data_IF_895976445382
#
_entry.id   IF_895976445382
#
_cell.length_a   1.000
_cell.length_b   1.000
_cell.length_c   1.000
_cell.angle_alpha   90.00
_cell.angle_beta   90.00
_cell.angle_gamma   90.00
#
_symmetry.space_group_name_H-M   'P 1'
#
loop_
_entity.id
_entity.type
_entity.pdbx_description
1 polymer ?
#
# COMPACT_ATOMS: atom_id res chain seq x y z
N UNK A 1 25.99 8.00 39.22
CA UNK A 1 26.05 6.46 39.22
C UNK A 1 24.62 6.71 39.92
N UNK A 2 23.44 7.13 39.14
CA UNK A 2 23.03 6.81 38.12
C UNK A 2 22.37 5.17 38.18
N UNK A 3 21.24 5.14 38.32
CA UNK A 3 19.71 4.16 38.18
C UNK A 3 18.66 5.07 38.50
N UNK A 4 18.55 5.12 37.09
CA UNK A 4 17.03 5.82 36.64
C UNK A 4 16.95 6.16 35.43
N UNK A 5 16.59 5.37 34.30
CA UNK A 5 15.67 5.32 33.51
C UNK A 5 15.28 3.71 33.19
N UNK A 6 14.82 3.10 33.70
CA UNK A 6 14.03 2.35 33.47
C UNK A 6 12.88 2.75 32.81
N UNK A 7 13.01 2.48 31.30
CA UNK A 7 11.82 2.25 30.37
C UNK A 7 11.16 1.57 30.79
N UNK A 8 9.50 1.79 31.12
CA UNK A 8 8.81 0.64 31.04
C UNK A 8 8.14 0.69 29.42
N UNK A 9 8.89 -0.12 29.23
CA UNK A 9 8.36 -1.26 28.00
C UNK A 9 7.46 -1.73 27.95
N UNK A 10 5.99 -1.21 27.17
CA UNK A 10 4.53 -1.76 27.57
C UNK A 10 4.46 -3.12 27.53
N UNK A 11 4.07 -4.16 27.97
CA UNK A 11 4.32 -5.78 27.82
C UNK A 11 3.44 -6.08 26.70
N UNK A 12 2.71 -5.50 26.27
CA UNK A 12 1.75 -5.52 25.11
C UNK A 12 2.28 -5.78 23.56
N UNK A 13 3.85 -5.47 23.64
CA UNK A 13 4.94 -4.89 22.40
C UNK A 13 5.19 -6.76 21.68
N UNK A 14 5.55 -7.08 23.16
CA UNK A 14 5.82 -8.30 22.68
C UNK A 14 4.58 -9.34 21.82
N UNK A 15 3.40 -9.07 22.95
CA UNK A 15 2.25 -10.15 22.54
C UNK A 15 1.09 -9.75 21.13
N UNK A 16 1.93 -8.41 20.40
CA UNK A 16 1.81 -7.47 19.00
C UNK A 16 2.37 -8.31 18.09
N UNK A 17 4.12 -8.42 18.70
CA UNK A 17 5.02 -9.11 17.68
C UNK A 17 5.17 -10.50 17.36
N UNK A 18 4.23 -11.18 18.65
CA UNK A 18 4.32 -12.84 18.58
C UNK A 18 2.82 -13.09 17.91
N UNK A 19 2.01 -11.83 17.73
CA UNK A 19 0.38 -12.01 17.24
C UNK A 19 0.59 -12.20 15.84
N UNK A 20 1.59 -10.74 15.12
CA UNK A 20 1.64 -10.22 14.16
C UNK A 20 2.36 -11.53 13.42
N UNK A 21 3.72 -11.90 13.72
CA UNK A 21 4.29 -13.37 13.01
C UNK A 21 3.17 -14.65 13.38
N UNK A 22 2.79 -15.00 14.07
CA UNK A 22 1.44 -16.16 13.75
C UNK A 22 0.53 -15.67 12.30
N UNK A 23 0.14 -15.18 12.32
CA UNK A 23 -0.44 -14.44 11.21
C UNK A 23 0.24 -14.32 10.28
N UNK A 24 1.01 -13.59 9.48
CA UNK A 24 2.31 -13.38 9.10
C UNK A 24 2.39 -14.79 8.64
N UNK A 25 2.03 -15.35 7.40
CA UNK A 25 3.08 -16.45 6.56
C UNK A 25 4.46 -16.10 6.54
N UNK A 26 5.28 -16.62 7.54
CA UNK A 26 6.89 -15.88 7.47
C UNK A 26 7.51 -15.98 5.98
N UNK A 27 6.75 -16.27 4.91
CA UNK A 27 7.11 -16.35 3.37
C UNK A 27 6.96 -14.38 3.18
N UNK A 28 5.91 -14.12 3.71
CA UNK A 28 5.56 -12.47 3.11
C UNK A 28 6.63 -11.24 4.17
N UNK A 29 6.71 -11.99 5.23
CA UNK A 29 7.97 -10.98 6.22
C UNK A 29 8.93 -10.99 5.38
N UNK A 30 9.85 -12.35 4.64
CA UNK A 30 11.05 -12.33 4.20
C UNK A 30 10.96 -11.22 2.76
N UNK A 31 9.95 -11.48 2.05
CA UNK A 31 9.92 -10.99 0.53
C UNK A 31 9.20 -9.27 0.81
N UNK A 32 8.79 -9.00 2.12
CA UNK A 32 8.76 -7.52 2.40
C UNK A 32 10.03 -7.12 2.73
N UNK A 33 10.99 -7.20 3.60
CA UNK A 33 12.33 -7.53 3.71
C UNK A 33 13.12 -6.74 2.31
N UNK A 34 13.10 -7.96 1.67
CA UNK A 34 14.29 -8.23 0.46
C UNK A 34 13.51 -6.87 -0.60
N UNK A 35 12.07 -6.60 -0.70
CA UNK A 35 11.54 -5.75 -1.20
C UNK A 35 11.99 -4.27 -0.53
N UNK A 36 12.29 -3.94 0.46
CA UNK A 36 12.39 -2.56 1.31
C UNK A 36 14.29 -2.72 1.20
N UNK A 37 14.95 -3.69 1.19
CA UNK A 37 16.14 -3.62 1.04
C UNK A 37 16.42 -3.45 -0.61
N UNK A 38 16.03 -3.58 -1.53
CA UNK A 38 15.46 -3.46 -2.71
C UNK A 38 15.11 -2.14 -3.54
N UNK A 39 14.09 -1.76 -2.95
CA UNK A 39 13.88 -0.42 -3.13
C UNK A 39 13.53 0.17 -1.63
N UNK A 40 14.83 1.16 -1.33
CA UNK A 40 14.92 2.55 0.16
C UNK A 40 13.37 3.36 -0.19
N UNK A 41 13.12 3.63 -1.15
CA UNK A 41 11.80 4.99 -1.15
C UNK A 41 10.85 4.11 -0.96
N UNK A 42 10.59 2.71 -0.26
CA UNK A 42 9.18 2.47 0.54
C UNK A 42 9.62 2.96 2.15
N UNK A 43 10.69 3.06 2.54
CA UNK A 43 10.95 3.59 3.70
C UNK A 43 11.31 5.05 3.73
N UNK A 44 12.24 5.67 3.40
CA UNK A 44 12.73 7.43 2.78
C UNK A 44 11.82 7.96 1.82
N UNK A 45 11.26 7.56 0.63
CA UNK A 45 10.28 8.07 -0.10
C UNK A 45 9.24 9.31 0.91
N UNK A 46 9.13 10.33 0.29
CA UNK A 46 8.03 11.03 0.31
C UNK A 46 6.59 10.79 0.28
N UNK A 47 6.03 10.63 1.36
CA UNK A 47 4.53 9.93 1.65
C UNK A 47 3.44 10.57 0.77
N UNK A 48 2.47 10.19 -0.29
CA UNK A 48 1.54 11.05 -0.41
C UNK A 48 0.03 9.83 -0.31
N UNK A 49 -0.47 10.42 0.24
CA UNK A 49 -2.14 9.74 0.73
C UNK A 49 -2.76 9.78 -1.29
N UNK A 50 -3.72 8.74 -2.06
CA UNK A 50 -4.12 8.54 -3.20
C UNK A 50 -5.55 8.21 -2.83
N UNK A 51 -6.36 9.04 -3.63
CA UNK A 51 -8.05 8.98 -3.78
C UNK A 51 -8.22 7.77 -4.28
N UNK A 52 -9.65 7.00 -4.00
CA UNK A 52 -9.77 6.06 -4.79
C UNK A 52 -11.34 5.58 -5.24
N UNK A 53 -11.33 4.95 -6.34
CA UNK A 53 -12.89 5.19 -7.11
C UNK A 53 -13.39 3.80 -7.26
N UNK A 54 -14.12 3.40 -6.94
CA UNK A 54 -15.19 2.38 -7.54
C UNK A 54 -15.91 2.53 -8.25
N UNK A 55 -16.16 3.66 -8.73
CA UNK A 55 -17.13 3.45 -10.42
C UNK A 55 -16.29 4.12 -11.34
N UNK A 56 -14.68 5.07 -10.84
CA UNK A 56 -13.83 5.38 -11.87
C UNK A 56 -13.86 6.91 -12.48
N UNK A 57 -15.03 7.13 -11.78
CA UNK A 57 -15.51 8.73 -11.53
C UNK A 57 -15.51 9.83 -11.02
N UNK A 58 -15.68 8.98 -9.74
CA UNK A 58 -16.09 10.09 -8.49
C UNK A 58 -14.46 9.22 -7.74
N UNK A 59 -13.90 9.99 -7.36
CA UNK A 59 -12.49 10.14 -6.83
C UNK A 59 -12.48 10.76 -4.92
N UNK A 60 -12.25 9.83 -4.60
CA UNK A 60 -12.35 10.58 -2.43
C UNK A 60 -11.23 9.66 -1.84
N UNK A 61 -10.84 10.67 -0.82
CA UNK A 61 -10.26 10.07 0.08
C UNK A 61 -10.60 9.33 1.30
N UNK A 62 -9.93 8.30 1.99
CA UNK A 62 -10.86 7.27 2.59
C UNK A 62 -11.52 8.61 4.36
N UNK A 63 -10.90 9.86 4.45
CA UNK A 63 -11.42 10.73 5.43
C UNK A 63 -12.66 11.26 4.95
N UNK A 64 -13.26 11.68 3.46
CA UNK A 64 -14.09 12.12 2.97
C UNK A 64 -15.52 10.98 3.20
N UNK A 65 -17.01 11.74 3.67
CA UNK A 65 -17.82 11.20 4.23
C UNK A 65 -18.54 10.17 2.88
N UNK A 66 -18.54 10.36 2.01
CA UNK A 66 -18.71 9.99 1.21
C UNK A 66 -17.59 8.61 0.23
N UNK A 67 -16.12 8.73 1.04
CA UNK A 67 -15.48 8.05 0.95
C UNK A 67 -15.26 6.47 0.86
N UNK A 68 -14.25 5.57 0.13
CA UNK A 68 -14.11 4.36 0.14
C UNK A 68 -13.31 4.42 1.84
N UNK A 69 -14.06 4.13 3.14
CA UNK A 69 -13.36 3.44 4.20
C UNK A 69 -12.57 2.28 4.27
N UNK A 70 -12.50 1.03 3.37
CA UNK A 70 -12.21 0.19 3.23
C UNK A 70 -11.49 -0.17 2.46
N UNK A 71 -10.43 0.91 1.90
CA UNK A 71 -9.39 0.65 0.74
C UNK A 71 -8.17 2.05 1.14
N UNK A 72 -7.60 1.78 1.48
CA UNK A 72 -6.21 2.48 1.70
C UNK A 72 -5.51 2.50 0.79
N UNK A 73 -5.19 3.88 0.25
CA UNK A 73 -3.94 4.13 -1.37
C UNK A 73 -3.30 4.85 -0.98
N UNK A 74 -1.80 4.60 -0.79
CA UNK A 74 -0.74 5.82 -0.64
C UNK A 74 0.47 5.45 -1.60
N UNK A 75 1.31 6.40 -2.02
CA UNK A 75 2.53 6.53 -2.69
C UNK A 75 3.57 6.74 -1.99
N UNK A 76 5.12 5.79 -2.65
CA UNK A 76 6.35 6.33 -1.68
C UNK A 76 6.77 7.40 -2.98
N UNK A 77 7.40 7.89 -2.78
CA UNK A 77 7.86 9.25 -4.18
C UNK A 77 9.64 9.42 -3.67
N UNK A 78 10.49 9.21 -4.61
CA UNK A 78 12.28 9.40 -4.68
C UNK A 78 12.45 10.18 -5.71
N UNK A 79 12.44 11.15 -6.41
CA UNK A 79 12.98 11.36 -7.77
C UNK A 79 11.65 11.00 -8.78
N UNK A 80 11.79 10.49 -9.51
CA UNK A 80 11.04 10.40 -10.93
C UNK A 80 10.22 8.81 -10.51
N UNK A 81 10.74 8.39 -9.22
CA UNK A 81 10.35 6.66 -8.97
C UNK A 81 8.86 6.98 -7.52
N UNK A 82 7.81 6.47 -8.60
CA UNK A 82 6.80 6.08 -7.66
C UNK A 82 6.55 4.67 -7.38
N UNK A 83 6.18 4.34 -5.86
CA UNK A 83 5.76 2.96 -5.54
C UNK A 83 4.38 3.10 -4.94
N UNK A 84 3.51 2.68 -5.58
CA UNK A 84 2.28 2.87 -5.31
C UNK A 84 1.73 1.71 -4.66
N UNK A 85 1.35 1.95 -2.96
CA UNK A 85 1.33 0.92 -1.97
C UNK A 85 -0.53 1.14 -1.69
N UNK A 86 -1.06 -0.39 -1.70
CA UNK A 86 -2.91 -0.09 -1.24
C UNK A 86 -3.35 -1.31 -0.09
N UNK A 87 -4.19 -1.15 0.79
CA UNK A 87 -3.92 -2.09 1.36
C UNK A 87 -5.96 -2.49 1.66
N UNK A 88 -6.73 -3.02 1.41
CA UNK A 88 -7.81 -3.89 1.50
C UNK A 88 -8.18 -4.30 3.64
N UNK A 89 -8.96 -3.30 3.89
CA UNK A 89 -9.26 -3.38 5.15
C UNK A 89 -10.18 -4.87 5.08
N UNK A 90 -11.49 -4.70 4.18
CA UNK A 90 -12.23 -5.67 4.35
C UNK A 90 -11.89 -6.97 4.59
N UNK A 91 -12.23 -8.01 5.49
CA UNK A 91 -11.74 -9.19 5.92
C UNK A 91 -12.60 -10.09 4.92
N UNK A 92 -13.82 -10.28 4.54
CA UNK A 92 -14.73 -11.29 3.45
C UNK A 92 -14.54 -10.67 2.02
N UNK A 93 -14.37 -8.85 1.27
CA UNK A 93 -14.50 -8.84 0.10
C UNK A 93 -13.55 -8.64 -0.45
N UNK A 94 -13.30 -8.72 -1.75
CA UNK A 94 -12.51 -8.20 -2.60
C UNK A 94 -12.72 -6.75 -3.04
N UNK A 95 -11.42 -5.80 -3.51
CA UNK A 95 -11.75 -4.48 -3.33
C UNK A 95 -11.59 -4.19 -5.50
N UNK A 96 -12.30 -3.80 -5.53
CA UNK A 96 -12.46 -3.40 -7.11
C UNK A 96 -12.16 -2.02 -7.13
N UNK A 97 -11.48 -1.10 -7.14
CA UNK A 97 -10.96 0.14 -7.31
C UNK A 97 -10.03 0.74 -8.26
N UNK A 98 -10.01 2.12 -8.84
CA UNK A 98 -9.29 2.90 -9.18
C UNK A 98 -8.39 3.87 -8.66
N UNK A 99 -7.05 3.91 -8.22
CA UNK A 99 -6.26 4.48 -7.60
C UNK A 99 -5.41 5.48 -8.09
N UNK A 100 -5.23 6.44 -7.97
CA UNK A 100 -4.57 7.75 -8.51
C UNK A 100 -3.32 7.41 -8.03
N UNK A 101 -2.32 7.84 -8.89
CA UNK A 101 -0.84 7.96 -9.10
C UNK A 101 -0.32 9.04 -9.76
N UNK A 102 0.67 9.21 -9.53
CA UNK A 102 1.21 10.76 -10.33
C UNK A 102 1.41 10.75 -11.56
N UNK A 103 0.59 12.21 -12.25
CA UNK A 103 -0.05 12.52 -13.18
C UNK A 103 1.64 12.30 -14.22
N UNK A 104 2.79 13.13 -13.70
CA UNK A 104 3.79 13.47 -14.18
C UNK A 104 4.64 12.33 -14.53
N UNK A 105 5.02 11.13 -13.57
CA UNK A 105 5.63 10.49 -14.02
C UNK A 105 5.57 9.39 -14.26
N UNK A 106 3.92 8.54 -14.73
CA UNK A 106 3.56 7.66 -15.44
C UNK A 106 3.59 8.32 -16.75
N UNK A 107 4.26 8.02 -18.14
CA UNK A 107 3.25 8.09 -19.85
C UNK A 107 2.20 7.94 -20.01
N UNK A 108 1.89 8.29 -20.72
CA UNK A 108 -0.33 7.12 -21.24
C UNK A 108 0.52 5.71 -21.55
N UNK A 109 -0.29 5.01 -21.96
CA UNK A 109 -0.15 3.56 -22.32
C UNK A 109 0.88 2.86 -21.41
N UNK A 110 1.62 3.74 -20.53
CA UNK A 110 2.91 2.70 -19.33
C UNK A 110 1.76 1.72 -18.54
N UNK A 111 2.50 0.78 -17.73
CA UNK A 111 2.00 0.44 -16.60
C UNK A 111 3.00 0.27 -15.21
N UNK A 112 2.31 -0.14 -14.26
CA UNK A 112 2.75 -0.79 -13.37
C UNK A 112 3.23 -1.94 -13.20
N UNK A 113 4.42 -2.67 -12.58
CA UNK A 113 4.97 -3.60 -12.44
C UNK A 113 4.26 -4.06 -10.53
N UNK A 114 3.84 -4.91 -10.29
CA UNK A 114 3.84 -5.69 -9.28
C UNK A 114 5.08 -5.96 -8.73
N UNK A 115 4.93 -5.92 -7.67
CA UNK A 115 6.35 -5.77 -6.37
C UNK A 115 5.93 -7.01 -5.33
N UNK A 116 5.12 -6.63 -4.84
CA UNK A 116 4.30 -7.47 -3.76
C UNK A 116 2.87 -7.68 -3.37
N UNK A 117 2.08 -8.84 -3.39
CA UNK A 117 0.96 -9.28 -3.10
C UNK A 117 1.07 -10.13 -2.23
N UNK A 118 -0.61 -10.13 -0.99
CA UNK A 118 -0.22 -10.81 0.11
C UNK A 118 -0.98 -12.04 -0.49
N UNK A 119 -1.75 -11.92 -1.52
CA UNK A 119 -1.86 -13.14 -2.63
C UNK A 119 -2.06 -12.72 -4.03
N UNK A 120 -2.74 -13.88 -5.31
CA UNK A 120 -2.36 -13.61 -6.42
C UNK A 120 -3.06 -12.36 -6.73
N UNK A 121 -2.26 -11.09 -7.59
CA UNK A 121 -2.90 -10.03 -8.15
C UNK A 121 -2.28 -10.05 -9.75
N UNK A 122 -2.65 -9.18 -10.72
CA UNK A 122 -1.97 -9.07 -11.45
C UNK A 122 -0.53 -8.69 -11.66
N UNK A 123 -0.02 -9.48 -12.43
CA UNK A 123 1.57 -8.98 -12.45
C UNK A 123 1.83 -7.32 -12.73
N UNK A 124 1.12 -7.19 -13.67
CA UNK A 124 1.02 -5.59 -14.70
C UNK A 124 -0.10 -5.38 -14.48
N UNK A 125 -0.20 -3.50 -14.60
CA UNK A 125 -1.40 -2.81 -14.40
C UNK A 125 -1.12 -1.63 -15.35
N UNK A 126 -2.27 -1.19 -15.97
CA UNK A 126 -2.52 -0.11 -17.23
C UNK A 126 -2.82 1.28 -16.43
N UNK A 127 -1.86 1.82 -16.35
CA UNK A 127 -2.37 3.41 -16.65
C UNK A 127 -3.41 3.63 -17.38
N UNK A 128 -4.35 4.53 -16.51
CA UNK A 128 -4.93 5.25 -17.17
C UNK A 128 -5.26 6.38 -17.00
N UNK A 129 -6.25 7.22 -18.16
CA UNK A 129 -6.65 8.88 -17.66
C UNK A 129 -7.81 9.06 -17.27
N UNK A 130 -7.64 8.82 -16.30
CA UNK A 130 -8.73 8.91 -15.12
C UNK A 130 -8.48 10.12 -13.68
N UNK A 131 -8.56 10.87 -13.58
CA UNK A 131 -8.55 12.22 -12.97
C UNK A 131 -6.96 12.56 -12.65
N UNK A 132 -6.87 12.78 -13.91
CA UNK A 132 -5.79 12.89 -14.37
C UNK A 132 -4.15 11.07 -14.73
N UNK A 133 -4.02 10.75 -13.67
CA UNK A 133 -4.02 9.46 -13.44
C UNK A 133 -3.82 8.22 -12.97
N UNK A 134 -4.69 7.04 -13.39
CA UNK A 134 -5.11 6.13 -12.19
C UNK A 134 -4.70 4.77 -12.96
N UNK A 135 -4.65 3.64 -11.64
CA UNK A 135 -4.81 2.26 -12.14
C UNK A 135 -5.76 1.00 -11.38
N UNK A 136 -6.39 0.51 -12.00
CA UNK A 136 -7.42 -0.39 -11.52
C UNK A 136 -6.83 -1.35 -10.68
N UNK A 137 -7.19 -1.52 -9.51
CA UNK A 137 -6.59 -2.58 -8.62
C UNK A 137 -7.82 -3.51 -8.45
N UNK A 138 -7.09 -4.98 -8.17
CA UNK A 138 -8.30 -6.25 -7.66
C UNK A 138 -7.56 -6.71 -6.49
N UNK A 139 -7.85 -6.18 -5.15
CA UNK A 139 -7.41 -6.54 -3.55
C UNK A 139 -7.63 -7.28 -3.66
N UNK A 140 -7.31 -8.48 -2.81
CA UNK A 140 -8.13 -9.36 -1.90
C UNK A 140 -8.36 -9.37 -1.08
N UNK A 141 -9.31 -9.38 0.03
CA UNK A 141 -9.74 -9.51 1.57
C UNK A 141 -8.33 -9.61 2.19
N UNK A 142 -8.35 -8.52 2.97
CA UNK A 142 -7.17 -8.04 4.09
C UNK A 142 -5.78 -8.78 3.68
N UNK A 143 -5.58 -7.70 2.29
CA UNK A 143 -4.37 -7.83 1.63
C UNK A 143 -3.48 -6.53 1.16
N UNK A 144 -2.39 -6.66 1.24
CA UNK A 144 -1.52 -5.72 0.86
C UNK A 144 -0.92 -6.05 -0.62
N UNK A 145 -0.94 -4.79 -1.41
CA UNK A 145 -0.58 -4.86 -2.70
C UNK A 145 0.36 -3.48 -2.93
N UNK A 146 1.58 -3.58 -3.27
CA UNK A 146 2.78 -3.01 -3.85
C UNK A 146 3.06 -3.10 -5.42
N UNK A 147 3.21 -2.01 -6.21
CA UNK A 147 3.14 -1.83 -7.93
C UNK A 147 4.29 -0.46 -7.66
N UNK A 148 5.10 -0.72 -8.79
CA UNK A 148 5.76 0.11 -9.63
C UNK A 148 5.89 0.69 -10.93
#
# INVERSE_FOLDING_TARGET
MQDLLDIHLNPDFLGIREYCLEKLRPSHMEQLDSLIRKYPTLISGAFFLRSTSRNGSIFSYPYDETGDKQVIAWSRISGDHEILCAINLNQEKYACVYVTVDDIMHPIDSSMKCLFASELSPAELNIEVRNGKAIRLTIPPHALVIYS
#
